data_IF_386100223172
#
_entry.id   IF_386100223172
#
_cell.length_a   1.000
_cell.length_b   1.000
_cell.length_c   1.000
_cell.angle_alpha   90.00
_cell.angle_beta   90.00
_cell.angle_gamma   90.00
#
_symmetry.space_group_name_H-M   'P 1'
#
loop_
_entity.id
_entity.type
_entity.pdbx_description
1 polymer ?
#
# COMPACT_ATOMS: atom_id res chain seq x y z
N UNK A 1 42.63 16.47 19.20
CA UNK A 1 43.88 15.90 19.03
C UNK A 1 43.31 14.52 18.39
N UNK A 2 44.02 14.30 16.76
CA UNK A 2 43.98 13.25 16.43
C UNK A 2 42.82 12.27 15.72
N UNK A 3 42.64 12.70 14.03
CA UNK A 3 41.97 11.73 13.13
C UNK A 3 43.14 10.83 12.96
N UNK A 4 42.74 9.76 12.04
CA UNK A 4 44.02 9.24 11.33
C UNK A 4 42.78 9.04 9.86
N UNK A 5 43.74 9.79 9.09
CA UNK A 5 43.35 9.44 7.63
C UNK A 5 44.48 8.34 6.94
N UNK A 6 43.48 7.51 6.30
CA UNK A 6 44.40 6.58 4.91
C UNK A 6 43.10 5.41 4.36
N UNK A 7 42.87 5.27 3.20
CA UNK A 7 43.25 5.46 2.25
C UNK A 7 42.82 4.45 0.90
N UNK A 8 42.50 5.73 -0.20
CA UNK A 8 43.51 4.98 -1.46
C UNK A 8 43.33 3.94 -1.80
N UNK A 9 42.49 3.56 -2.53
CA UNK A 9 42.81 2.16 -3.44
C UNK A 9 41.95 2.01 -4.59
N UNK A 10 42.66 2.33 -6.02
CA UNK A 10 41.97 2.12 -7.31
C UNK A 10 41.95 0.94 -7.97
N UNK A 11 40.53 0.86 -8.20
CA UNK A 11 40.24 -0.61 -9.11
C UNK A 11 40.82 -0.11 -10.89
N UNK A 12 41.24 -0.90 -11.28
CA UNK A 12 41.99 -0.81 -12.84
C UNK A 12 40.45 -1.13 -13.89
N UNK A 13 40.28 -0.37 -14.76
CA UNK A 13 39.66 -0.41 -16.13
C UNK A 13 39.97 -1.92 -16.94
N UNK A 14 38.73 -2.32 -16.88
CA UNK A 14 38.60 -3.22 -17.62
C UNK A 14 38.34 -3.37 -19.07
N UNK A 15 39.11 -3.18 -20.07
CA UNK A 15 38.99 -3.60 -21.85
C UNK A 15 38.02 -4.26 -22.36
N UNK A 16 37.26 -3.38 -23.10
CA UNK A 16 36.25 -4.38 -24.34
C UNK A 16 36.92 -4.68 -25.15
N UNK A 17 36.64 -5.70 -25.78
CA UNK A 17 37.17 -5.82 -27.20
C UNK A 17 36.12 -5.50 -28.38
N UNK A 18 36.54 -4.73 -29.41
CA UNK A 18 35.52 -4.36 -30.50
C UNK A 18 35.36 -5.53 -31.31
N UNK A 19 34.28 -5.69 -32.09
CA UNK A 19 34.33 -6.23 -33.96
C UNK A 19 32.42 -6.21 -33.87
N UNK A 20 32.15 -6.52 -35.00
CA UNK A 20 32.41 -4.97 -35.91
C UNK A 20 30.95 -5.17 -36.35
N UNK A 21 30.30 -3.98 -36.98
CA UNK A 21 28.71 -4.17 -38.38
C UNK A 21 28.63 -4.92 -39.10
N UNK A 22 27.35 -5.49 -39.25
CA UNK A 22 27.02 -5.57 -40.44
C UNK A 22 25.52 -5.35 -40.74
N UNK A 23 25.73 -4.53 -42.36
CA UNK A 23 24.35 -3.98 -42.69
C UNK A 23 22.98 -4.90 -42.85
N UNK A 24 21.87 -3.84 -42.96
CA UNK A 24 20.99 -4.22 -44.04
C UNK A 24 20.98 -5.00 -45.06
N UNK A 25 19.67 -5.99 -45.20
CA UNK A 25 18.49 -5.95 -46.12
C UNK A 25 16.80 -5.93 -45.83
N UNK A 26 16.27 -4.93 -46.61
CA UNK A 26 15.34 -4.79 -46.42
C UNK A 26 14.31 -5.92 -47.80
N UNK A 27 13.38 -6.52 -47.53
CA UNK A 27 12.84 -7.28 -48.53
C UNK A 27 11.15 -6.87 -48.53
N UNK A 28 10.48 -5.80 -49.65
CA UNK A 28 9.45 -5.62 -49.68
C UNK A 28 9.12 -6.85 -50.73
N UNK A 29 7.16 -7.11 -50.27
CA UNK A 29 6.75 -7.61 -51.25
C UNK A 29 5.59 -9.00 -50.96
N UNK A 30 4.21 -9.11 -50.92
CA UNK A 30 3.29 -8.35 -52.01
C UNK A 30 2.22 -9.19 -51.20
N UNK A 31 1.30 -8.02 -51.78
CA UNK A 31 -0.58 -8.49 -51.37
C UNK A 31 -1.05 -9.22 -52.72
N UNK A 32 -1.56 -10.07 -53.18
CA UNK A 32 -3.63 -10.12 -53.77
C UNK A 32 -4.07 -10.28 -52.40
N UNK A 33 -5.12 -9.91 -53.00
CA UNK A 33 -6.46 -9.45 -54.23
C UNK A 33 -7.60 -10.16 -53.99
N UNK A 34 -8.80 -9.82 -53.58
CA UNK A 34 -10.04 -9.96 -53.10
C UNK A 34 -10.24 -11.06 -54.85
N UNK A 35 -11.94 -11.50 -54.41
CA UNK A 35 -12.84 -11.43 -55.57
C UNK A 35 -14.31 -11.06 -55.03
N UNK A 36 -14.95 -9.92 -55.73
CA UNK A 36 -16.55 -10.32 -55.63
C UNK A 36 -16.78 -11.17 -56.02
N UNK A 37 -18.52 -11.81 -56.52
CA UNK A 37 -19.84 -11.19 -56.92
C UNK A 37 -20.71 -12.34 -57.13
N UNK A 38 -21.74 -12.63 -55.88
CA UNK A 38 -23.37 -12.33 -56.31
C UNK A 38 -23.91 -13.25 -55.42
N UNK A 39 -25.16 -12.33 -55.01
CA UNK A 39 -26.17 -11.85 -55.86
C UNK A 39 -27.50 -12.75 -55.49
N UNK A 40 -28.40 -12.75 -54.48
CA UNK A 40 -29.25 -12.86 -54.56
C UNK A 40 -30.41 -12.27 -53.49
N UNK A 41 -31.91 -11.79 -54.27
CA UNK A 41 -32.49 -11.16 -53.46
C UNK A 41 -33.62 -11.64 -53.10
N UNK A 42 -34.06 -12.04 -51.98
CA UNK A 42 -35.44 -12.74 -52.18
C UNK A 42 -35.90 -12.20 -50.40
N UNK A 43 -37.30 -11.65 -50.37
CA UNK A 43 -38.05 -11.69 -49.30
C UNK A 43 -37.85 -10.34 -48.26
N UNK A 44 -38.28 -9.65 -47.70
CA UNK A 44 -38.45 -8.50 -46.52
C UNK A 44 -39.97 -9.60 -46.29
N UNK A 45 -39.94 -10.18 -45.02
CA UNK A 45 -40.65 -10.17 -44.14
C UNK A 45 -40.48 -9.83 -42.96
N UNK A 46 -41.11 -9.23 -42.79
CA UNK A 46 -41.10 -8.28 -41.55
C UNK A 46 -40.75 -9.13 -39.71
N UNK A 47 -39.64 -9.48 -39.13
CA UNK A 47 -39.52 -9.63 -37.92
C UNK A 47 -39.66 -8.19 -36.67
N UNK A 48 -40.93 -8.45 -36.24
CA UNK A 48 -41.81 -7.35 -35.11
C UNK A 48 -40.07 -7.09 -33.72
N UNK A 49 -39.88 -5.93 -33.88
CA UNK A 49 -39.15 -5.77 -32.81
C UNK A 49 -39.38 -5.97 -31.11
N UNK A 50 -38.17 -7.23 -31.16
CA UNK A 50 -37.92 -7.80 -29.71
C UNK A 50 -37.04 -6.70 -29.24
N UNK A 51 -38.20 -5.43 -28.86
CA UNK A 51 -37.17 -4.76 -27.80
C UNK A 51 -37.26 -5.63 -26.61
N UNK A 52 -35.73 -5.50 -26.71
CA UNK A 52 -35.07 -6.69 -24.96
C UNK A 52 -35.08 -5.02 -24.16
N UNK A 53 -36.11 -5.30 -23.24
CA UNK A 53 -35.72 -4.46 -21.82
C UNK A 53 -35.08 -4.89 -20.98
N UNK A 54 -33.86 -4.28 -20.95
CA UNK A 54 -32.49 -4.47 -20.30
C UNK A 54 -33.64 -4.02 -18.87
N UNK A 55 -34.29 -4.78 -18.06
CA UNK A 55 -34.69 -4.59 -16.62
C UNK A 55 -33.17 -3.82 -15.96
N UNK A 56 -32.94 -2.84 -15.85
CA UNK A 56 -32.01 -2.14 -15.26
C UNK A 56 -32.28 -2.45 -13.10
N UNK A 57 -32.17 -4.04 -13.09
CA UNK A 57 -32.04 -3.87 -11.95
C UNK A 57 -31.75 -2.79 -11.23
N UNK A 58 -32.45 -2.25 -10.42
CA UNK A 58 -31.96 -0.68 -9.36
C UNK A 58 -31.11 -1.50 -8.41
N UNK A 59 -29.41 -1.51 -8.68
CA UNK A 59 -28.68 -1.87 -7.46
C UNK A 59 -28.99 -1.01 -6.92
N UNK A 60 -29.91 -1.35 -5.93
CA UNK A 60 -29.80 -0.45 -4.59
C UNK A 60 -28.35 -0.48 -3.72
N UNK A 61 -27.55 -0.08 -4.42
CA UNK A 61 -26.41 0.37 -3.09
C UNK A 61 -26.43 0.86 -1.97
N UNK A 62 -27.35 0.53 -0.82
CA UNK A 62 -27.43 1.40 -0.24
C UNK A 62 -26.14 1.39 0.29
N UNK A 63 -25.71 2.95 0.55
CA UNK A 63 -24.53 3.17 0.79
C UNK A 63 -23.77 2.31 2.45
N UNK A 64 -22.78 2.15 1.64
CA UNK A 64 -21.68 1.40 2.38
C UNK A 64 -21.22 2.37 3.73
N UNK A 65 -22.14 1.89 4.99
CA UNK A 65 -22.02 2.99 6.08
C UNK A 65 -20.85 2.31 7.68
N UNK A 66 -20.02 2.44 7.47
CA UNK A 66 -19.12 2.38 8.70
C UNK A 66 -19.21 3.41 9.73
N UNK A 67 -19.32 2.82 11.31
CA UNK A 67 -19.22 3.72 12.12
C UNK A 67 -18.27 4.40 12.32
N UNK A 68 -16.93 3.35 11.92
CA UNK A 68 -15.48 3.09 12.58
C UNK A 68 -14.87 2.94 11.82
N UNK A 69 -13.66 2.97 11.42
CA UNK A 69 -12.40 2.56 10.80
C UNK A 69 -11.21 2.33 11.59
N UNK A 70 -10.60 0.67 11.28
CA UNK A 70 -9.21 0.63 12.31
C UNK A 70 -8.17 0.19 11.09
N UNK A 71 -7.38 1.18 11.04
CA UNK A 71 -6.55 0.68 10.29
C UNK A 71 -4.97 0.51 10.82
N UNK A 72 -4.56 -0.57 9.74
CA UNK A 72 -3.58 -1.40 10.44
C UNK A 72 -2.40 -0.83 9.23
N UNK A 73 -0.92 -0.53 8.94
CA UNK A 73 -0.19 -0.23 7.73
C UNK A 73 1.12 0.61 7.88
N UNK A 74 1.77 0.89 7.07
CA UNK A 74 2.83 1.38 7.18
C UNK A 74 2.71 2.95 6.28
N UNK A 75 3.65 3.80 6.31
CA UNK A 75 4.01 5.59 6.12
C UNK A 75 2.61 5.78 5.10
N UNK A 76 2.16 5.04 3.96
CA UNK A 76 1.12 5.43 3.24
C UNK A 76 -0.36 5.64 4.05
N UNK A 77 -0.27 5.43 5.44
CA UNK A 77 -1.77 6.20 6.13
C UNK A 77 -1.25 5.69 7.74
N UNK A 78 -0.11 5.82 8.16
CA UNK A 78 0.48 6.57 9.48
C UNK A 78 -0.06 7.65 9.69
N UNK A 79 -1.14 7.96 10.45
CA UNK A 79 -1.49 9.48 10.85
C UNK A 79 -0.55 10.05 11.99
N UNK A 80 0.98 9.32 12.66
CA UNK A 80 1.03 9.83 13.48
C UNK A 80 1.98 8.64 14.61
N UNK A 81 2.04 7.43 14.44
CA UNK A 81 2.66 6.41 14.74
C UNK A 81 3.78 6.69 15.08
N UNK A 82 4.49 6.43 13.94
CA UNK A 82 6.02 6.89 14.03
C UNK A 82 6.39 8.42 15.01
N UNK A 83 5.34 8.99 14.58
CA UNK A 83 5.94 10.61 15.23
C UNK A 83 5.69 10.48 16.69
N UNK A 84 4.45 9.92 17.46
CA UNK A 84 4.68 9.58 18.18
C UNK A 84 5.07 8.84 19.31
N UNK A 85 5.89 7.58 19.01
CA UNK A 85 7.09 6.87 19.36
C UNK A 85 8.49 7.71 18.95
N UNK A 86 8.84 8.31 18.03
CA UNK A 86 9.85 8.36 17.51
C UNK A 86 10.68 9.78 17.48
N UNK A 87 9.66 10.50 17.64
CA UNK A 87 9.89 12.29 17.28
C UNK A 87 9.08 12.93 16.10
N UNK A 88 8.98 14.20 16.24
CA UNK A 88 7.75 14.58 14.95
C UNK A 88 8.50 14.64 13.48
N UNK A 89 7.85 13.87 12.20
CA UNK A 89 8.11 14.51 11.12
C UNK A 89 8.20 15.58 10.71
N UNK A 90 8.95 16.01 10.24
CA UNK A 90 9.24 17.64 9.92
C UNK A 90 9.06 18.01 8.68
N UNK A 91 9.31 19.56 8.56
CA UNK A 91 9.20 20.27 7.37
C UNK A 91 9.40 19.39 5.69
N UNK A 92 8.99 18.88 4.93
CA UNK A 92 7.45 19.51 4.41
C UNK A 92 6.61 18.84 4.47
N UNK A 93 6.00 18.11 5.77
CA UNK A 93 5.27 17.44 5.89
C UNK A 93 3.98 18.14 6.16
N UNK A 94 2.63 18.13 5.94
CA UNK A 94 2.28 18.79 6.31
C UNK A 94 1.83 20.23 5.68
N UNK A 95 2.71 20.57 4.72
CA UNK A 95 2.33 22.20 4.18
C UNK A 95 1.57 22.18 3.34
N UNK A 96 0.76 21.30 2.90
CA UNK A 96 -0.55 21.87 2.05
C UNK A 96 -1.90 21.93 2.21
N UNK A 97 -1.94 20.66 3.69
CA UNK A 97 -3.23 20.88 4.01
C UNK A 97 -3.39 20.79 5.57
N UNK A 98 -2.37 20.67 6.48
CA UNK A 98 -2.74 21.08 7.93
C UNK A 98 -1.79 22.35 8.13
N UNK A 99 -0.76 22.73 7.11
CA UNK A 99 0.01 23.84 7.52
C UNK A 99 0.91 24.24 8.79
N UNK A 100 1.49 22.45 9.25
CA UNK A 100 2.21 22.49 9.81
C UNK A 100 2.78 21.04 10.05
N UNK A 101 3.50 20.29 10.51
CA UNK A 101 4.42 19.26 10.71
C UNK A 101 2.85 18.36 11.32
N UNK A 102 2.35 17.71 10.71
CA UNK A 102 1.13 16.88 11.44
C UNK A 102 1.14 15.06 11.49
N UNK A 103 2.52 14.83 11.75
CA UNK A 103 3.31 13.45 11.89
C UNK A 103 3.20 12.57 11.10
N UNK A 104 2.58 12.65 9.68
CA UNK A 104 2.46 11.73 8.62
C UNK A 104 3.31 12.58 7.60
N UNK A 105 3.78 11.33 6.72
CA UNK A 105 4.46 11.17 5.25
C UNK A 105 3.65 11.20 3.60
N UNK A 106 3.46 12.88 4.28
CA UNK A 106 2.42 13.48 2.73
C UNK A 106 2.59 14.90 3.71
N UNK A 107 2.78 15.72 2.20
CA UNK A 107 2.31 17.13 2.45
C UNK A 107 1.00 17.46 2.77
N UNK A 108 0.10 16.71 3.13
CA UNK A 108 -1.31 16.89 3.16
C UNK A 108 -2.09 15.63 3.89
N UNK A 109 -2.85 15.10 3.04
CA UNK A 109 -3.97 14.42 3.86
C UNK A 109 -3.14 12.55 3.02
N UNK A 110 -3.52 11.76 4.06
CA UNK A 110 -3.88 10.41 3.82
C UNK A 110 -4.75 9.65 3.19
N UNK A 111 -4.66 8.74 2.13
CA UNK A 111 -5.86 7.94 2.05
C UNK A 111 -6.85 7.27 2.37
N UNK A 112 -6.33 7.28 3.77
CA UNK A 112 -7.37 6.54 5.20
C UNK A 112 -8.03 8.13 5.38
N UNK A 113 -7.51 9.69 5.46
CA UNK A 113 -8.82 10.81 5.65
C UNK A 113 -9.46 10.61 4.41
N UNK A 114 -9.59 10.27 3.40
CA UNK A 114 -10.75 10.21 2.58
C UNK A 114 -11.39 9.46 2.28
N UNK A 115 -10.98 8.05 3.09
CA UNK A 115 -11.88 6.64 3.36
C UNK A 115 -12.84 7.80 4.09
N UNK A 116 -12.24 8.04 5.64
CA UNK A 116 -12.90 8.84 7.20
C UNK A 116 -14.10 9.81 6.60
N UNK A 117 -13.74 10.43 5.34
CA UNK A 117 -14.92 11.73 4.80
C UNK A 117 -16.30 10.86 3.72
N UNK A 118 -15.40 9.74 3.31
CA UNK A 118 -16.45 9.11 2.37
C UNK A 118 -17.40 8.55 3.49
N UNK A 119 -17.25 8.38 4.61
CA UNK A 119 -18.17 7.49 5.50
C UNK A 119 -19.10 9.42 6.61
N UNK A 120 -18.24 10.22 6.37
CA UNK A 120 -18.29 11.17 7.04
C UNK A 120 -17.96 11.22 8.33
N UNK A 121 -17.30 10.86 8.71
CA UNK A 121 -16.22 10.58 9.83
C UNK A 121 -15.09 11.36 10.21
N UNK A 122 -14.57 11.37 11.07
CA UNK A 122 -13.88 12.75 11.76
C UNK A 122 -11.96 11.44 11.49
N UNK A 123 -10.89 12.60 10.87
CA UNK A 123 -9.87 11.64 10.54
C UNK A 123 -9.49 11.04 12.06
N UNK A 124 -8.74 10.15 11.35
CA UNK A 124 -8.26 8.76 12.67
C UNK A 124 -6.58 9.24 13.37
N UNK A 125 -7.18 9.31 15.22
CA UNK A 125 -5.99 9.37 15.67
C UNK A 125 -5.46 8.17 15.88
N UNK A 126 -3.94 8.43 15.94
CA UNK A 126 -2.73 7.88 15.95
C UNK A 126 -3.32 6.59 17.15
N UNK A 127 -3.22 5.67 17.54
CA UNK A 127 -2.92 4.75 18.80
C UNK A 127 -2.04 4.94 19.60
N UNK A 128 -0.93 5.71 19.29
CA UNK A 128 -0.01 5.83 20.12
C UNK A 128 0.38 7.65 20.32
N UNK A 129 -0.69 7.74 19.60
CA UNK A 129 -0.75 9.86 20.27
C UNK A 129 -1.68 9.87 21.32
N UNK A 130 -0.50 10.40 22.73
CA UNK A 130 -1.15 10.80 23.82
C UNK A 130 -1.72 12.02 24.17
N UNK A 131 -1.94 12.93 23.17
CA UNK A 131 -2.79 14.29 23.39
C UNK A 131 -3.71 14.67 21.93
N UNK A 132 -4.80 14.46 22.80
CA UNK A 132 -5.91 15.25 21.93
C UNK A 132 -7.05 14.37 20.96
N UNK A 133 -6.44 12.76 21.53
CA UNK A 133 -6.81 11.27 20.79
C UNK A 133 -8.62 11.24 21.31
N UNK A 134 -9.11 11.35 19.85
CA UNK A 134 -10.88 10.56 19.82
C UNK A 134 -10.85 9.59 18.94
N UNK A 135 -10.98 8.54 19.64
CA UNK A 135 -10.91 6.64 19.18
C UNK A 135 -12.49 6.69 19.24
N UNK A 136 -13.44 7.40 19.19
CA UNK A 136 -14.97 7.27 19.01
C UNK A 136 -15.39 6.77 17.53
N UNK A 137 -14.44 6.89 16.77
CA UNK A 137 -14.65 6.12 14.81
C UNK A 137 -13.90 5.62 14.99
N UNK A 138 -12.98 4.88 15.64
CA UNK A 138 -11.95 3.59 15.35
C UNK A 138 -10.13 4.70 15.91
N UNK A 139 -9.71 4.12 15.61
CA UNK A 139 -7.64 3.95 15.92
C UNK A 139 -6.83 3.69 14.81
N UNK A 140 -6.08 4.67 14.37
CA UNK A 140 -5.14 3.92 13.56
C UNK A 140 -4.00 3.40 14.25
N UNK A 141 -3.64 2.27 13.74
CA UNK A 141 -2.48 1.74 14.30
C UNK A 141 -0.93 2.15 13.39
N UNK A 142 -1.32 2.13 12.08
CA UNK A 142 -0.13 1.70 11.00
C UNK A 142 1.55 3.01 11.40
N UNK A 143 2.49 2.31 11.28
CA UNK A 143 3.57 3.23 11.47
C UNK A 143 4.62 3.04 10.13
N UNK A 144 4.98 4.45 10.21
CA UNK A 144 6.12 4.34 8.73
C UNK A 144 6.92 3.70 8.70
N UNK A 145 7.47 2.69 7.87
CA UNK A 145 8.47 1.93 7.55
C UNK A 145 8.20 0.76 8.28
N UNK A 146 6.98 0.29 8.42
CA UNK A 146 6.16 -1.01 9.08
C UNK A 146 6.71 -1.99 8.05
N UNK A 147 6.20 -3.12 8.28
CA UNK A 147 6.66 -4.61 7.68
C UNK A 147 5.73 -5.22 8.16
N UNK A 148 5.30 -6.29 7.29
CA UNK A 148 4.28 -8.04 7.42
C UNK A 148 5.26 -8.41 8.55
N UNK A 149 6.60 -8.74 8.43
CA UNK A 149 6.89 -9.49 8.95
C UNK A 149 8.59 -8.42 9.79
N UNK A 150 7.94 -9.21 11.67
CA UNK A 150 9.12 -8.41 12.11
C UNK A 150 10.45 -8.39 11.59
N UNK A 151 11.59 -7.21 11.71
CA UNK A 151 13.09 -6.95 10.56
C UNK A 151 13.96 -7.36 13.04
N UNK A 152 14.88 -8.24 12.07
CA UNK A 152 16.12 -7.80 12.83
C UNK A 152 17.21 -7.27 13.43
N UNK A 153 16.59 -6.21 13.09
CA UNK A 153 17.46 -4.53 13.14
C UNK A 153 16.60 -3.77 13.76
N UNK A 154 17.55 -2.53 14.44
CA UNK A 154 16.34 -1.35 15.10
C UNK A 154 16.37 -0.88 13.99
N UNK A 155 15.15 0.71 14.28
CA UNK A 155 14.92 1.70 13.50
C UNK A 155 15.97 2.53 12.41
N UNK A 156 17.21 2.90 13.58
CA UNK A 156 18.19 3.44 13.23
C UNK A 156 19.21 2.84 12.15
N UNK A 157 19.45 1.23 12.15
CA UNK A 157 20.33 0.41 11.50
C UNK A 157 19.23 0.15 9.90
N UNK A 158 18.21 -0.19 9.94
CA UNK A 158 17.72 -0.68 9.06
C UNK A 158 16.36 0.31 8.42
N UNK A 159 16.27 0.97 9.18
CA UNK A 159 14.99 2.17 8.66
C UNK A 159 13.63 1.53 8.58
N UNK A 160 13.34 0.24 9.16
CA UNK A 160 11.98 -0.44 9.08
C UNK A 160 11.68 0.27 11.01
N UNK A 161 10.32 -0.08 11.05
CA UNK A 161 9.24 0.40 12.22
C UNK A 161 9.80 -0.78 13.16
N UNK A 162 9.76 -0.59 14.47
CA UNK A 162 9.42 -1.93 15.30
C UNK A 162 7.99 -2.19 15.09
N UNK A 163 7.17 -1.50 14.84
CA UNK A 163 5.71 -1.66 15.00
C UNK A 163 5.82 -2.51 13.74
N UNK A 164 5.86 -3.99 13.83
CA UNK A 164 5.47 -4.46 12.79
C UNK A 164 4.24 -5.16 12.83
N UNK A 165 3.54 -5.81 11.88
CA UNK A 165 2.04 -6.33 11.78
C UNK A 165 1.81 -6.89 12.96
N UNK A 166 2.34 -8.10 13.35
CA UNK A 166 2.14 -8.66 14.74
C UNK A 166 1.77 -7.72 16.23
N UNK A 167 2.72 -6.77 15.88
CA UNK A 167 2.74 -5.06 17.15
C UNK A 167 1.56 -4.50 16.99
N UNK A 168 1.36 -4.42 15.61
CA UNK A 168 0.21 -3.22 15.53
C UNK A 168 -1.15 -4.12 16.00
N UNK A 169 -1.63 -5.50 15.48
CA UNK A 169 -2.12 -6.70 16.14
C UNK A 169 -2.37 -6.58 17.59
N UNK A 170 -1.28 -6.43 18.54
CA UNK A 170 -1.33 -6.44 19.61
C UNK A 170 -1.73 -4.91 19.94
N UNK A 171 -1.58 -3.98 19.57
CA UNK A 171 -2.21 -2.43 20.19
C UNK A 171 -3.45 -2.62 19.97
N UNK A 172 -3.96 -2.83 18.82
CA UNK A 172 -5.62 -3.23 18.61
C UNK A 172 -6.07 -3.93 19.32
N UNK A 173 -5.81 -5.27 19.99
CA UNK A 173 -6.11 -6.03 20.80
C UNK A 173 -6.04 -5.52 22.25
N UNK A 174 -4.94 -4.71 22.27
CA UNK A 174 -5.19 -3.90 23.65
C UNK A 174 -6.03 -2.86 23.36
N UNK A 175 -6.23 -1.94 22.64
CA UNK A 175 -6.98 -0.87 22.34
C UNK A 175 -8.44 -1.33 22.70
N UNK A 176 -8.80 -2.45 21.92
CA UNK A 176 -10.30 -3.01 22.08
C UNK A 176 -10.74 -3.46 23.36
N UNK A 177 -9.83 -3.86 24.06
CA UNK A 177 -10.07 -4.17 25.34
C UNK A 177 -10.15 -3.09 26.45
N UNK A 178 -8.86 -2.28 26.56
CA UNK A 178 -8.95 -1.03 27.14
C UNK A 178 -10.45 0.11 27.25
N UNK A 179 -10.64 0.05 25.64
CA UNK A 179 -11.39 1.32 25.12
C UNK A 179 -12.63 0.43 25.64
N UNK A 180 -13.06 -0.81 25.55
CA UNK A 180 -14.45 -1.11 26.55
C UNK A 180 -14.11 -0.77 27.94
N UNK A 181 -13.17 -1.40 28.71
CA UNK A 181 -13.27 -0.91 30.30
C UNK A 181 -13.58 0.77 30.33
N UNK A 182 -13.26 1.61 29.48
CA UNK A 182 -13.30 2.97 29.84
C UNK A 182 -14.63 3.65 29.46
N UNK A 183 -14.94 3.06 28.29
CA UNK A 183 -16.90 2.72 27.96
C UNK A 183 -16.98 2.54 29.06
N UNK A 184 -17.24 1.44 29.87
CA UNK A 184 -18.26 0.81 30.76
C UNK A 184 -17.93 1.66 32.14
N UNK A 185 -16.77 2.19 32.47
CA UNK A 185 -16.30 2.80 33.47
C UNK A 185 -17.12 4.39 33.49
N UNK A 186 -17.61 5.02 32.09
CA UNK A 186 -18.03 5.72 31.96
C UNK A 186 -17.37 7.52 32.44
N UNK A 187 -18.01 8.09 32.60
CA UNK A 187 -16.94 9.70 32.90
C UNK A 187 -16.59 10.34 31.57
N UNK A 188 -16.39 11.63 31.48
CA UNK A 188 -15.36 12.30 30.32
C UNK A 188 -14.87 11.48 29.43
N UNK A 189 -14.09 10.50 29.40
CA UNK A 189 -13.54 9.95 28.38
C UNK A 189 -14.44 8.43 27.76
N UNK A 190 -15.64 8.27 28.12
CA UNK A 190 -16.37 7.64 27.71
C UNK A 190 -16.95 8.09 26.27
N UNK A 191 -17.01 9.36 25.95
CA UNK A 191 -17.99 9.82 24.78
C UNK A 191 -16.31 9.43 23.14
N UNK A 192 -15.31 9.49 23.90
CA UNK A 192 -14.11 9.66 22.98
C UNK A 192 -13.77 8.12 22.94
N UNK A 193 -14.16 6.77 23.10
CA UNK A 193 -14.10 5.72 23.26
C UNK A 193 -14.99 4.98 22.31
N UNK A 194 -14.68 4.03 21.34
CA UNK A 194 -15.97 3.28 20.67
C UNK A 194 -16.97 2.75 21.32
N UNK A 195 -18.00 2.18 20.41
CA UNK A 195 -18.88 1.62 21.06
C UNK A 195 -18.69 -0.15 21.00
N UNK A 196 -18.96 -1.06 21.92
CA UNK A 196 -18.67 -2.29 21.74
C UNK A 196 -19.16 -2.90 19.91
N UNK A 197 -20.35 -2.25 19.60
CA UNK A 197 -21.41 -2.47 18.37
C UNK A 197 -20.30 -2.08 16.92
N UNK A 198 -19.27 -0.93 17.16
CA UNK A 198 -18.84 -0.30 16.58
C UNK A 198 -17.88 -1.56 15.81
N UNK A 199 -16.76 -2.68 16.42
CA UNK A 199 -15.73 -3.14 15.90
C UNK A 199 -17.03 -4.04 14.99
N UNK A 200 -17.85 -4.98 15.23
CA UNK A 200 -18.07 -5.83 14.57
C UNK A 200 -18.83 -5.18 12.86
N UNK A 201 -19.23 -3.86 13.26
CA UNK A 201 -19.36 -3.08 11.88
C UNK A 201 -18.57 -1.66 11.47
N UNK A 202 -16.77 -2.05 11.75
CA UNK A 202 -16.11 -1.36 11.39
C UNK A 202 -15.37 -1.82 9.91
N UNK A 203 -15.25 -0.56 9.47
CA UNK A 203 -14.22 -0.96 8.36
C UNK A 203 -12.78 -1.25 8.90
N UNK A 204 -12.04 -2.25 8.19
CA UNK A 204 -10.73 -3.22 8.61
C UNK A 204 -9.45 -2.56 7.31
N UNK A 205 -8.94 -1.39 7.51
CA UNK A 205 -8.18 -1.03 6.29
C UNK A 205 -6.48 -1.62 6.36
N UNK A 206 -6.10 -1.99 5.60
CA UNK A 206 -4.43 -2.37 5.48
C UNK A 206 -3.96 -2.42 4.12
N UNK A 207 -2.76 -1.18 4.63
CA UNK A 207 -2.01 -0.85 3.50
C UNK A 207 -0.55 -1.16 4.31
N UNK A 208 0.30 -1.88 3.84
CA UNK A 208 1.26 -2.93 4.01
C UNK A 208 1.80 -3.57 3.51
N UNK A 209 3.50 -3.78 3.45
CA UNK A 209 4.08 -5.19 2.31
C UNK A 209 5.37 -4.25 1.27
N UNK A 210 5.24 -3.03 1.19
CA UNK A 210 5.64 -2.12 0.70
C UNK A 210 7.38 -2.64 0.68
N UNK A 211 7.37 -2.01 2.61
CA UNK A 211 8.88 -2.17 2.84
C UNK A 211 8.83 -3.91 3.05
N UNK A 212 8.26 -4.88 3.02
CA UNK A 212 8.69 -5.97 2.91
C UNK A 212 9.68 -6.21 2.09
N UNK A 213 9.10 -6.18 0.78
CA UNK A 213 9.59 -5.82 -0.72
C UNK A 213 10.74 -5.08 -0.67
N UNK A 214 11.01 -3.96 -0.09
CA UNK A 214 12.27 -2.92 0.13
C UNK A 214 13.20 -4.20 0.87
N UNK A 215 12.65 -4.94 1.88
CA UNK A 215 13.05 -5.74 2.86
C UNK A 215 14.47 -6.98 2.51
N UNK A 216 13.44 -7.70 1.94
CA UNK A 216 13.84 -8.97 0.84
C UNK A 216 14.78 -8.50 -0.41
N UNK A 217 14.29 -7.60 -1.14
CA UNK A 217 15.31 -7.40 -2.59
C UNK A 217 16.38 -6.45 -2.03
N UNK A 218 16.68 -5.98 -1.22
CA UNK A 218 17.57 -4.71 -0.45
C UNK A 218 19.28 -6.41 0.03
N UNK A 219 18.27 -6.61 0.99
CA UNK A 219 18.96 -7.76 2.31
C UNK A 219 19.33 -9.08 1.13
N UNK A 220 19.17 -9.01 -0.13
CA UNK A 220 19.15 -9.96 -1.34
C UNK A 220 18.49 -11.65 -0.61
N UNK A 221 17.38 -11.12 0.27
CA UNK A 221 17.12 -12.10 0.30
C UNK A 221 15.65 -12.91 -0.84
N UNK A 222 15.53 -14.45 -0.51
CA UNK A 222 14.95 -14.89 -1.40
C UNK A 222 13.34 -14.62 -1.18
N UNK A 223 12.84 -13.66 -2.35
CA UNK A 223 11.04 -13.73 -2.80
C UNK A 223 10.14 -15.25 -2.33
N UNK A 224 10.72 -16.31 -2.90
CA UNK A 224 10.46 -17.40 -2.74
C UNK A 224 10.55 -17.41 -1.25
N UNK A 225 11.47 -16.97 -0.44
CA UNK A 225 11.41 -17.58 0.69
C UNK A 225 10.70 -16.82 1.74
N UNK A 226 11.05 -15.41 1.59
CA UNK A 226 9.81 -13.96 2.15
C UNK A 226 8.29 -14.00 2.09
N UNK A 227 7.97 -14.03 1.03
CA UNK A 227 6.75 -13.87 0.50
C UNK A 227 5.73 -14.93 0.82
N UNK A 228 5.48 -16.29 1.09
CA UNK A 228 4.90 -17.24 1.80
C UNK A 228 5.03 -16.91 3.21
N UNK A 229 6.22 -16.37 3.77
CA UNK A 229 6.20 -16.38 5.31
C UNK A 229 5.59 -14.87 5.93
N UNK A 230 5.54 -14.18 4.93
CA UNK A 230 5.11 -12.47 5.40
C UNK A 230 3.18 -12.68 4.98
N UNK A 231 2.86 -13.53 3.81
CA UNK A 231 1.00 -14.04 3.56
C UNK A 231 0.66 -14.46 4.33
N UNK A 232 1.56 -15.54 5.18
CA UNK A 232 1.26 -16.31 6.49
C UNK A 232 0.74 -16.02 7.73
N UNK A 233 2.15 -14.95 7.92
CA UNK A 233 1.57 -13.82 8.96
C UNK A 233 0.54 -12.83 8.77
N UNK A 234 0.01 -12.55 7.26
CA UNK A 234 -0.67 -11.17 7.16
C UNK A 234 -2.29 -11.76 6.75
N UNK A 235 -2.29 -13.55 6.34
CA UNK A 235 -3.68 -13.73 6.68
C UNK A 235 -4.11 -14.31 8.87
N UNK A 236 -2.51 -14.99 9.30
CA UNK A 236 -2.79 -14.98 11.15
C UNK A 236 -3.57 -13.71 11.27
N UNK A 237 -2.97 -12.55 10.94
CA UNK A 237 -3.62 -10.82 11.31
C UNK A 237 -4.91 -10.94 11.23
N UNK A 238 -4.98 -11.25 9.52
CA UNK A 238 -6.76 -10.81 9.47
C UNK A 238 -7.95 -11.91 10.20
N UNK A 239 -7.03 -13.23 10.17
CA UNK A 239 -8.06 -13.97 11.47
C UNK A 239 -8.35 -13.99 12.41
N UNK A 240 -6.94 -13.41 13.58
CA UNK A 240 -6.98 -13.01 14.62
C UNK A 240 -8.42 -11.42 14.66
N UNK A 241 -8.08 -10.48 13.77
CA UNK A 241 -9.16 -9.67 13.70
C UNK A 241 -10.51 -9.88 13.55
N UNK A 242 -10.67 -11.10 12.36
CA UNK A 242 -12.05 -11.59 12.58
C UNK A 242 -12.14 -12.28 13.72
N UNK A 243 -12.04 -13.46 14.09
CA UNK A 243 -11.66 -13.58 15.51
C UNK A 243 -12.85 -12.85 16.65
N UNK A 244 -11.86 -11.78 16.79
CA UNK A 244 -12.30 -10.18 17.37
C UNK A 244 -13.69 -9.59 16.96
N UNK A 245 -14.13 -10.52 16.18
CA UNK A 245 -15.57 -9.71 15.54
C UNK A 245 -15.60 -8.91 14.89
N UNK A 246 -13.82 -8.07 13.75
CA UNK A 246 -14.05 -7.22 12.37
C UNK A 246 -14.57 -8.31 11.45
N UNK A 247 -15.47 -7.52 10.44
CA UNK A 247 -16.29 -8.38 9.29
C UNK A 247 -16.14 -7.76 8.20
N UNK A 248 -15.53 -6.51 7.72
CA UNK A 248 -15.21 -5.77 6.67
C UNK A 248 -13.98 -5.09 6.75
N UNK A 249 -13.03 -5.79 5.96
CA UNK A 249 -11.58 -5.83 5.29
C UNK A 249 -11.44 -4.91 3.71
N UNK A 250 -10.82 -4.00 3.94
CA UNK A 250 -10.08 -3.30 2.85
C UNK A 250 -8.88 -3.20 2.49
N UNK A 251 -8.18 -4.10 1.80
CA UNK A 251 -6.59 -4.78 1.93
C UNK A 251 -6.36 -4.13 0.52
N UNK A 252 -5.14 -2.68 0.65
CA UNK A 252 -4.10 -2.02 -0.36
C UNK A 252 -3.29 -3.23 -0.89
N UNK A 253 -3.00 -3.23 -1.95
CA UNK A 253 -1.67 -4.13 -2.91
C UNK A 253 -0.77 -3.25 -3.06
N UNK A 254 0.22 -3.73 -2.71
CA UNK A 254 1.70 -3.11 -2.94
C UNK A 254 1.69 -3.10 -4.50
N UNK A 255 2.91 -1.16 -4.29
CA UNK A 255 2.65 -0.75 -5.88
C UNK A 255 4.03 -1.36 -6.30
N UNK A 256 4.79 -0.83 -7.48
CA UNK A 256 5.87 -1.11 -8.50
C UNK A 256 6.70 -0.49 -7.77
N UNK A 257 7.46 -1.78 -6.94
CA UNK A 257 8.62 -0.67 -6.09
C UNK A 257 9.40 -0.04 -7.18
N UNK A 258 10.26 -0.68 -8.63
CA UNK A 258 11.04 0.34 -9.26
C UNK A 258 10.37 1.52 -9.96
N UNK A 259 8.78 2.01 -9.22
CA UNK A 259 8.87 3.29 -9.55
C UNK A 259 8.79 4.07 -8.67
N UNK A 260 9.48 3.80 -7.24
CA UNK A 260 9.57 4.68 -5.91
C UNK A 260 10.53 5.87 -6.31
N UNK A 261 10.77 6.91 -6.03
CA UNK A 261 12.01 8.01 -6.41
C UNK A 261 13.65 7.24 -5.35
N UNK A 262 13.35 6.75 -4.25
CA UNK A 262 14.04 6.12 -3.71
C UNK A 262 14.86 5.09 -4.17
N UNK A 263 14.06 4.12 -4.90
CA UNK A 263 15.10 3.17 -5.67
C UNK A 263 15.65 3.46 -6.89
N UNK A 264 15.07 4.74 -7.39
CA UNK A 264 15.91 5.15 -8.31
C UNK A 264 16.67 6.21 -8.45
N UNK A 265 16.83 6.15 -7.30
CA UNK A 265 18.03 7.80 -6.83
C UNK A 265 18.75 6.56 -6.11
N UNK A 266 18.90 5.58 -5.14
CA UNK A 266 19.60 4.89 -4.49
C UNK A 266 20.60 3.27 -5.76
N UNK A 267 19.66 2.92 -6.35
CA UNK A 267 20.22 2.16 -7.12
C UNK A 267 21.18 2.32 -8.66
N UNK A 268 22.45 1.60 -8.73
CA UNK A 268 23.09 2.09 -9.88
C UNK A 268 22.34 1.30 -11.29
N UNK A 269 21.19 2.00 -11.72
CA UNK A 269 20.32 1.51 -12.94
C UNK A 269 21.06 2.10 -14.25
N UNK A 270 20.81 1.37 -15.50
CA UNK A 270 21.31 1.70 -17.05
C UNK A 270 19.87 1.99 -17.33
N UNK A 271 19.66 2.94 -18.41
CA UNK A 271 18.87 3.04 -19.36
C UNK A 271 18.00 2.11 -19.84
N UNK A 272 18.79 0.72 -20.13
CA UNK A 272 18.35 -0.26 -20.77
C UNK A 272 17.32 -1.27 -19.87
N UNK A 273 17.51 -0.77 -18.19
CA UNK A 273 16.91 -1.31 -17.24
C UNK A 273 15.28 -0.82 -16.67
N UNK A 274 15.26 0.51 -17.37
CA UNK A 274 14.20 1.26 -17.23
C UNK A 274 13.18 1.18 -18.12
N UNK A 275 11.73 1.05 -18.25
CA UNK A 275 10.50 0.76 -18.81
C UNK A 275 10.03 1.88 -19.68
N UNK A 276 8.91 2.00 -20.56
CA UNK A 276 8.93 3.48 -20.91
C UNK A 276 7.70 4.19 -19.92
N UNK A 277 7.82 3.82 -18.73
CA UNK A 277 7.04 4.74 -17.83
C UNK A 277 8.83 5.32 -17.01
N UNK A 278 9.82 5.21 -17.21
CA UNK A 278 10.65 5.40 -16.25
C UNK A 278 11.00 4.71 -15.00
N UNK A 279 10.02 3.23 -14.77
CA UNK A 279 10.53 2.91 -13.60
C UNK A 279 11.25 1.39 -14.10
N UNK A 280 11.94 0.73 -12.92
CA UNK A 280 13.50 0.07 -12.68
C UNK A 280 12.38 -1.59 -12.74
N UNK A 281 12.70 -1.83 -13.65
CA UNK A 281 12.62 -3.46 -14.37
C UNK A 281 12.87 -4.36 -13.69
N UNK A 282 13.93 -4.22 -13.33
CA UNK A 282 14.10 -5.57 -12.10
C UNK A 282 14.10 -5.64 -10.83
N UNK A 283 13.31 -4.49 -10.62
CA UNK A 283 12.85 -4.39 -8.92
C UNK A 283 10.91 -4.46 -8.78
N UNK A 284 10.80 -4.87 -10.49
CA UNK A 284 8.94 -5.13 -10.47
C UNK A 284 8.30 -6.08 -10.98
N UNK A 285 9.53 -7.19 -10.77
CA UNK A 285 8.87 -8.82 -10.90
C UNK A 285 8.49 -9.26 -10.10
N UNK A 286 8.26 -9.05 -8.81
CA UNK A 286 7.74 -9.76 -7.85
C UNK A 286 5.81 -9.19 -8.13
N UNK A 287 5.56 -8.33 -8.51
CA UNK A 287 4.02 -7.80 -9.04
C UNK A 287 3.92 -9.02 -10.11
N UNK A 288 3.74 -9.23 -10.80
CA UNK A 288 3.98 -10.27 -12.07
C UNK A 288 3.44 -11.65 -11.80
N UNK A 289 4.01 -12.26 -9.92
CA UNK A 289 3.31 -13.64 -10.06
C UNK A 289 2.05 -14.17 -9.40
N UNK A 290 1.39 -12.46 -9.51
CA UNK A 290 -0.18 -12.59 -8.72
C UNK A 290 -1.12 -13.33 -10.05
N UNK A 291 -0.46 -13.62 -11.03
CA UNK A 291 -1.53 -13.79 -12.31
C UNK A 291 -1.65 -14.97 -13.09
N UNK A 292 -1.11 -16.55 -12.09
CA UNK A 292 -0.70 -17.70 -12.46
C UNK A 292 -1.86 -18.43 -11.00
#
# INVERSE_FOLDING_TARGET
MNRPSSGGGVAPAATQPQEPHRLLRRHHRHHPSRPHQDGALVSVTSLRDRVLLLLSVPVSSSPCHFPAVVNLGDSNSDTGGLSAAFGPVRTPYGETFFRMPAGRYSDGRLIIDFIAESFGLPYLSAYLDSLGTNFRHGANFASAGATIMPQNVTLSQGGYSPFSLDVQLDEFLQFKSRSQTIYERGGVYRELMPRKEYFSRALYTFDIGQNDITAFSFLNISANDYIPNALNEFSSVIKSIYEEGGRSFWIHNTGPLGCLSYVLLRMPLTAEQLDSAGCAIPYNHYLSRQKD
#
